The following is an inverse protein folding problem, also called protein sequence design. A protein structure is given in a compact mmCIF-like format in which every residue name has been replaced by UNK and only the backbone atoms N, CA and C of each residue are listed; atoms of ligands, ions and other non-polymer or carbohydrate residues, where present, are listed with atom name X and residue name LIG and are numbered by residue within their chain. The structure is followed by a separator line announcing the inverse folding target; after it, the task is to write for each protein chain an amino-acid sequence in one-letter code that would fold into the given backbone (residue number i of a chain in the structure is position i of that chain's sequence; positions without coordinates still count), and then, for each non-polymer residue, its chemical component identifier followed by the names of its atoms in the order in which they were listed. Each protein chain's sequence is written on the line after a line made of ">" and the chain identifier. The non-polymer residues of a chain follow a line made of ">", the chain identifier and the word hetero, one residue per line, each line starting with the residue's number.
data_IF_999513757685
#
_entry.id   IF_999513757685
#
_cell.length_a   1.000
_cell.length_b   1.000
_cell.length_c   1.000
_cell.angle_alpha   90.00
_cell.angle_beta   90.00
_cell.angle_gamma   90.00
#
_symmetry.space_group_name_H-M   'P 1'
#
loop_
_entity.id
_entity.type
_entity.pdbx_description
1 polymer ?
#
# COMPACT_ATOMS: atom_id res chain seq x y z
N UNK A 1 -5.99 8.65 -24.54
CA UNK A 1 -4.84 9.26 -25.35
C UNK A 1 -4.21 7.63 -24.79
N UNK A 2 -3.80 6.82 -25.93
CA UNK A 2 -2.72 5.73 -26.30
C UNK A 2 -3.58 4.49 -24.92
N UNK A 3 -4.49 3.81 -25.25
CA UNK A 3 -4.48 2.09 -25.11
C UNK A 3 -3.03 1.39 -25.23
N UNK A 4 -2.33 1.62 -24.05
CA UNK A 4 -0.97 0.82 -24.36
C UNK A 4 -1.18 -0.57 -24.71
N UNK A 5 -0.59 -1.23 -26.03
CA UNK A 5 -1.46 -2.47 -26.03
C UNK A 5 -0.74 -3.43 -25.24
N UNK A 6 -1.29 -4.47 -24.33
CA UNK A 6 -1.11 -5.42 -23.19
C UNK A 6 0.46 -6.02 -23.86
N UNK A 7 0.41 -6.00 -24.85
CA UNK A 7 1.54 -7.04 -26.04
C UNK A 7 2.74 -6.30 -25.44
N UNK A 8 2.96 -4.51 -25.61
CA UNK A 8 3.72 -3.72 -25.52
C UNK A 8 4.22 -3.68 -23.81
N UNK A 9 3.37 -3.37 -23.25
CA UNK A 9 3.46 -3.58 -21.90
C UNK A 9 4.04 -4.70 -20.37
N UNK A 10 3.34 -5.87 -21.23
CA UNK A 10 4.08 -6.95 -20.69
C UNK A 10 5.86 -6.83 -20.58
N UNK A 11 6.24 -7.12 -21.72
CA UNK A 11 8.14 -7.43 -21.80
C UNK A 11 8.84 -5.94 -21.49
N UNK A 12 8.11 -4.70 -21.37
CA UNK A 12 8.41 -3.82 -20.53
C UNK A 12 8.29 -3.93 -18.65
N UNK A 13 7.75 -4.40 -18.14
CA UNK A 13 7.64 -4.51 -17.04
C UNK A 13 8.23 -5.35 -16.57
N UNK A 14 8.25 -6.67 -17.38
CA UNK A 14 9.28 -7.98 -17.13
C UNK A 14 10.83 -7.16 -17.29
N UNK A 15 10.96 -6.68 -17.69
CA UNK A 15 12.76 -5.82 -17.67
C UNK A 15 12.79 -5.18 -16.48
N UNK A 16 11.99 -3.88 -16.21
CA UNK A 16 11.44 -2.92 -15.29
C UNK A 16 11.32 -4.24 -13.93
N UNK A 17 10.86 -5.51 -13.77
CA UNK A 17 11.34 -6.21 -12.62
C UNK A 17 12.73 -6.81 -12.41
N UNK A 18 13.30 -7.19 -13.90
CA UNK A 18 14.71 -7.59 -13.64
C UNK A 18 15.73 -6.82 -13.17
N UNK A 19 15.12 -5.30 -13.74
CA UNK A 19 16.28 -4.59 -12.89
C UNK A 19 16.17 -3.83 -11.44
N UNK A 20 14.62 -4.36 -11.04
CA UNK A 20 14.67 -3.97 -9.75
C UNK A 20 15.15 -5.10 -8.80
N UNK A 21 14.93 -6.17 -9.27
CA UNK A 21 15.47 -7.51 -8.83
C UNK A 21 17.06 -7.40 -8.71
N UNK A 22 17.59 -7.12 -9.36
CA UNK A 22 19.20 -6.91 -9.66
C UNK A 22 19.94 -5.86 -8.83
N UNK A 23 19.30 -4.63 -8.92
CA UNK A 23 20.00 -3.31 -8.56
C UNK A 23 18.93 -2.76 -7.27
N UNK A 24 17.43 -3.75 -6.70
CA UNK A 24 17.00 -3.13 -6.13
C UNK A 24 15.89 -2.03 -6.41
N UNK A 25 14.24 -1.65 -6.03
CA UNK A 25 13.58 -1.47 -6.46
C UNK A 25 14.08 -0.10 -6.13
N UNK A 26 14.44 0.66 -5.28
CA UNK A 26 14.77 2.17 -5.02
C UNK A 26 15.78 2.70 -5.81
N UNK A 27 16.46 1.82 -6.27
CA UNK A 27 17.60 2.52 -7.69
C UNK A 27 16.63 2.72 -8.74
N UNK A 28 16.07 1.53 -8.90
CA UNK A 28 15.33 1.22 -10.67
C UNK A 28 14.45 2.67 -10.90
N UNK A 29 13.16 3.07 -9.79
CA UNK A 29 12.66 3.59 -9.75
C UNK A 29 13.10 5.29 -9.88
N UNK A 30 14.37 5.88 -9.57
CA UNK A 30 14.90 7.09 -9.38
C UNK A 30 14.95 7.26 -11.12
N UNK A 31 14.76 6.12 -12.02
CA UNK A 31 14.97 6.33 -13.39
C UNK A 31 13.77 6.20 -14.51
N UNK A 32 13.07 6.33 -13.15
CA UNK A 32 11.31 6.13 -14.10
C UNK A 32 10.68 7.56 -14.52
N UNK A 33 10.43 8.19 -15.45
CA UNK A 33 9.13 9.49 -15.15
C UNK A 33 8.20 9.49 -14.10
N UNK A 34 8.55 10.66 -13.13
CA UNK A 34 7.66 10.95 -11.96
C UNK A 34 7.14 12.08 -12.39
N UNK A 35 6.65 12.66 -13.62
CA UNK A 35 5.66 13.84 -13.64
C UNK A 35 4.53 13.15 -13.20
N UNK A 36 3.83 14.86 -12.63
CA UNK A 36 2.63 14.46 -12.05
C UNK A 36 1.78 13.90 -12.89
N UNK A 37 1.41 14.26 -14.42
CA UNK A 37 0.21 14.20 -15.29
C UNK A 37 0.17 12.36 -15.65
N UNK A 38 1.12 11.75 -15.09
CA UNK A 38 1.53 10.43 -15.25
C UNK A 38 0.98 9.78 -14.37
N UNK A 39 0.20 10.18 -12.70
CA UNK A 39 -0.24 9.81 -12.04
C UNK A 39 -1.94 8.99 -12.20
N UNK A 40 -3.04 9.75 -12.76
CA UNK A 40 -4.29 9.27 -12.79
C UNK A 40 -3.68 8.06 -14.16
N UNK A 41 -3.29 8.02 -15.43
CA UNK A 41 -2.93 7.43 -16.32
C UNK A 41 -2.50 5.88 -15.72
N UNK A 42 -1.63 6.39 -14.42
CA UNK A 42 -0.78 4.71 -13.95
C UNK A 42 -1.91 3.95 -12.95
N UNK A 43 -2.55 4.55 -12.66
CA UNK A 43 -3.88 4.29 -11.66
C UNK A 43 -4.94 4.12 -12.44
N UNK A 44 -5.34 4.37 -13.76
CA UNK A 44 -6.10 3.95 -14.65
C UNK A 44 -5.67 2.44 -14.97
N UNK A 45 -4.65 2.18 -15.32
CA UNK A 45 -3.85 1.22 -15.91
C UNK A 45 -3.67 0.18 -15.12
N UNK A 46 -3.71 0.07 -13.65
CA UNK A 46 -3.34 -0.62 -12.39
C UNK A 46 -4.47 -1.30 -12.51
N UNK A 47 -5.43 -0.22 -12.59
CA UNK A 47 -7.17 -0.77 -11.77
C UNK A 47 -7.91 -1.82 -12.97
N UNK A 48 -7.24 -1.71 -14.72
CA UNK A 48 -7.23 -3.06 -15.45
C UNK A 48 -6.73 -4.20 -15.04
N UNK A 49 -5.33 -4.34 -14.16
CA UNK A 49 -4.60 -5.56 -13.66
C UNK A 49 -5.27 -6.12 -12.71
N UNK A 50 -6.23 -7.13 -12.56
CA UNK A 50 -6.71 -7.61 -10.93
C UNK A 50 -5.52 -8.55 -10.46
N UNK A 51 -5.62 -8.60 -8.83
CA UNK A 51 -5.00 -9.26 -8.36
C UNK A 51 -4.62 -10.86 -8.07
N UNK A 52 -5.74 -10.83 -9.19
CA UNK A 52 -5.94 -12.77 -9.64
C UNK A 52 -5.21 -13.15 -10.57
N UNK A 53 -5.19 -12.23 -11.41
CA UNK A 53 -4.27 -12.33 -12.82
C UNK A 53 -2.26 -12.44 -12.77
N UNK A 54 -2.27 -13.69 -12.27
CA UNK A 54 -0.92 -14.45 -12.11
C UNK A 54 -0.06 -14.63 -13.40
N UNK A 55 -0.37 -14.06 -14.60
CA UNK A 55 0.45 -13.72 -15.59
C UNK A 55 0.99 -12.35 -15.82
N UNK A 56 -0.06 -11.26 -15.15
CA UNK A 56 0.50 -9.93 -15.16
C UNK A 56 0.61 -9.13 -14.00
N UNK A 57 1.28 -10.15 -13.16
CA UNK A 57 1.53 -9.63 -11.62
C UNK A 57 3.27 -8.64 -11.99
N UNK A 58 3.93 -9.09 -12.91
CA UNK A 58 4.99 -7.94 -12.95
C UNK A 58 4.40 -6.62 -13.35
N UNK A 59 3.19 -6.45 -14.07
CA UNK A 59 3.22 -5.44 -14.72
C UNK A 59 2.37 -4.63 -13.58
N UNK A 60 1.20 -5.40 -12.64
CA UNK A 60 1.22 -5.26 -11.21
C UNK A 60 2.43 -4.48 -10.22
N UNK A 61 3.27 -4.81 -9.71
CA UNK A 61 4.33 -4.69 -9.61
C UNK A 61 5.40 -3.94 -9.64
N UNK A 62 5.16 -3.74 -11.01
CA UNK A 62 6.17 -2.46 -11.63
C UNK A 62 5.42 -0.90 -11.72
N UNK A 63 3.86 -0.87 -11.45
CA UNK A 63 2.80 -0.16 -11.76
C UNK A 63 2.99 0.25 -10.67
N UNK A 64 2.40 -0.35 -9.60
CA UNK A 64 2.76 -0.67 -7.55
C UNK A 64 4.09 0.44 -7.58
N UNK A 65 5.19 -0.04 -7.44
CA UNK A 65 6.64 0.26 -7.70
C UNK A 65 6.44 1.89 -8.20
N UNK A 66 5.83 2.12 -9.45
CA UNK A 66 6.72 3.27 -10.33
C UNK A 66 5.42 4.20 -9.24
N UNK A 67 4.23 4.20 -9.14
CA UNK A 67 2.90 4.61 -7.81
C UNK A 67 3.41 5.84 -7.10
N UNK A 68 4.64 4.48 -6.27
CA UNK A 68 4.97 4.78 -5.16
C UNK A 68 5.93 6.12 -5.27
N UNK A 69 6.72 5.84 -6.10
CA UNK A 69 7.80 7.39 -6.50
C UNK A 69 6.88 8.60 -6.94
N UNK A 70 5.64 8.33 -7.60
CA UNK A 70 4.92 9.35 -7.98
C UNK A 70 4.29 9.95 -7.00
N UNK A 71 3.91 9.25 -5.74
CA UNK A 71 2.92 9.71 -5.11
C UNK A 71 4.36 10.65 -3.65
N UNK A 72 5.54 10.71 -3.64
CA UNK A 72 6.24 11.07 -2.99
C UNK A 72 6.31 12.38 -3.25
N UNK A 73 6.51 12.96 -4.67
CA UNK A 73 6.60 14.19 -5.66
C UNK A 73 5.54 15.27 -4.91
N UNK A 74 6.34 16.51 -4.10
CA UNK A 74 6.01 17.19 -3.65
C UNK A 74 4.70 17.68 -5.04
N UNK A 75 3.43 17.73 -5.05
CA UNK A 75 2.56 17.96 -5.83
C UNK A 75 0.97 17.95 -4.69
N UNK A 76 -0.37 18.76 -4.86
CA UNK A 76 -1.30 18.47 -4.22
C UNK A 76 -1.95 17.38 -4.92
N UNK A 77 -2.12 16.45 -4.33
CA UNK A 77 -3.37 15.59 -5.01
C UNK A 77 -4.65 16.07 -5.01
N UNK A 78 -5.09 16.89 -4.31
CA UNK A 78 -6.40 17.59 -4.96
C UNK A 78 -6.27 18.40 -5.89
N UNK A 79 -5.50 18.98 -6.55
CA UNK A 79 -5.29 19.65 -7.72
C UNK A 79 -5.61 18.44 -9.25
N UNK A 80 -5.01 17.30 -8.71
CA UNK A 80 -5.02 16.39 -10.11
C UNK A 80 -6.54 15.48 -10.54
N UNK A 81 -6.77 15.21 -8.78
CA UNK A 81 -7.67 14.65 -8.76
C UNK A 81 -9.14 14.48 -10.08
N UNK A 82 -9.72 14.32 -10.97
CA UNK A 82 -10.38 14.94 -11.82
C UNK A 82 -11.86 14.15 -11.45
N UNK A 83 -11.80 13.32 -10.58
CA UNK A 83 -13.09 12.64 -9.83
C UNK A 83 -14.24 13.80 -9.01
N UNK A 84 -13.48 14.70 -8.71
CA UNK A 84 -13.42 16.11 -7.51
C UNK A 84 -14.24 16.94 -8.32
N UNK A 85 -13.64 17.13 -9.71
CA UNK A 85 -14.28 18.09 -11.12
C UNK A 85 -16.23 17.50 -11.59
N UNK A 86 -15.69 16.22 -11.69
CA UNK A 86 -17.03 15.27 -11.66
C UNK A 86 -18.07 15.69 -10.88
N UNK A 87 -18.02 15.14 -9.69
CA UNK A 87 -18.70 15.41 -8.43
C UNK A 87 -19.32 16.87 -8.47
N UNK A 88 -18.60 17.89 -8.85
CA UNK A 88 -19.58 19.35 -9.10
C UNK A 88 -20.54 19.19 -10.09
N UNK A 89 -20.49 18.80 -10.89
CA UNK A 89 -21.06 19.12 -12.70
C UNK A 89 -22.61 18.25 -12.26
N UNK A 90 -23.23 17.28 -11.35
CA UNK A 90 -24.29 16.55 -11.81
C UNK A 90 -25.04 15.57 -10.47
N UNK A 91 -25.91 16.47 -10.13
CA UNK A 91 -27.26 15.37 -9.62
C UNK A 91 -26.79 14.46 -8.39
N UNK A 92 -27.44 14.84 -7.14
CA UNK A 92 -27.50 14.42 -5.97
C UNK A 92 -27.96 13.32 -5.84
N UNK A 93 -26.81 11.97 -6.18
CA UNK A 93 -27.61 10.71 -5.50
C UNK A 93 -26.04 10.42 -4.80
N UNK A 94 -26.38 10.31 -2.89
CA UNK A 94 -25.02 10.40 -2.62
C UNK A 94 -23.80 9.26 -1.97
N UNK A 95 -23.43 8.88 -3.30
CA UNK A 95 -22.52 8.36 -3.50
C UNK A 95 -21.25 8.97 -4.00
N UNK A 96 -20.26 9.86 -2.81
CA UNK A 96 -19.48 10.82 -3.60
C UNK A 96 -18.45 10.11 -4.21
N UNK A 97 -17.56 10.30 -5.43
CA UNK A 97 -17.15 9.58 -6.41
C UNK A 97 -15.58 9.50 -5.52
N UNK A 98 -15.05 7.99 -5.89
CA UNK A 98 -13.75 7.43 -4.36
C UNK A 98 -12.67 8.81 -5.09
N UNK A 99 -11.79 9.45 -4.10
CA UNK A 99 -10.95 10.77 -4.59
C UNK A 99 -9.94 9.46 -4.86
N UNK A 100 -8.67 10.19 -5.69
CA UNK A 100 -7.86 9.66 -6.39
C UNK A 100 -7.09 8.99 -5.26
N UNK A 101 -6.64 9.34 -4.55
CA UNK A 101 -6.42 8.88 -2.91
C UNK A 101 -6.94 6.97 -2.70
N UNK A 102 -8.07 7.43 -2.53
CA UNK A 102 -8.89 6.50 -2.02
C UNK A 102 -9.02 5.23 -3.26
N UNK A 103 -8.77 5.48 -4.13
CA UNK A 103 -8.48 4.72 -5.53
C UNK A 103 -7.46 3.92 -5.38
N UNK A 104 -6.15 4.73 -5.08
CA UNK A 104 -4.96 3.76 -4.75
C UNK A 104 -5.05 2.98 -3.55
N UNK A 105 -5.28 3.90 -2.78
CA UNK A 105 -5.59 2.94 -1.55
C UNK A 105 -6.37 1.77 -1.84
N UNK A 106 -7.70 1.75 -2.15
CA UNK A 106 -8.32 0.38 -2.54
C UNK A 106 -7.64 -0.55 -3.04
N UNK A 107 -6.72 0.20 -4.17
CA UNK A 107 -6.35 -0.98 -5.21
C UNK A 107 -4.70 -1.64 -4.62
N UNK A 108 -3.71 -0.67 -3.60
CA UNK A 108 -2.90 -1.79 -3.04
C UNK A 108 -3.92 -2.47 -1.98
N UNK A 109 -4.26 -2.03 -1.37
CA UNK A 109 -5.10 -3.19 -0.41
C UNK A 109 -5.65 -4.06 -1.11
N UNK A 110 -6.21 -4.24 -2.13
CA UNK A 110 -6.16 -5.38 -3.09
C UNK A 110 -5.49 -6.27 -3.32
N UNK A 111 -4.05 -5.89 -2.95
CA UNK A 111 -2.72 -6.33 -4.07
C UNK A 111 -2.54 -7.03 -2.33
N UNK A 112 -2.58 -6.67 -0.77
CA UNK A 112 -1.76 -7.20 0.24
C UNK A 112 -2.61 -8.49 0.88
N UNK A 113 -3.00 -8.96 -0.01
CA UNK A 113 -3.48 -10.97 0.04
C UNK A 113 -2.64 -11.38 -1.00
N UNK A 114 -1.65 -10.44 -1.96
CA UNK A 114 -1.03 -11.16 -2.80
C UNK A 114 -0.15 -11.73 -2.46
N UNK A 115 0.30 -13.18 -3.32
CA UNK A 115 1.27 -14.05 -2.67
C UNK A 115 2.84 -13.50 -3.38
N UNK A 116 3.62 -13.20 -2.98
CA UNK A 116 5.07 -12.76 -3.41
C UNK A 116 5.17 -11.17 -3.47
N UNK A 117 6.35 -11.09 -4.51
CA UNK A 117 6.55 -9.57 -4.13
C UNK A 117 5.50 -8.22 -4.79
N UNK A 118 4.54 -8.19 -5.11
CA UNK A 118 3.60 -7.50 -5.55
C UNK A 118 3.28 -6.91 -4.34
N UNK A 119 2.64 -8.04 -3.35
CA UNK A 119 2.56 -7.47 -1.75
C UNK A 119 3.10 -6.66 -1.08
N UNK A 120 4.47 -6.45 -1.40
CA UNK A 120 5.57 -5.95 -1.10
C UNK A 120 5.40 -4.49 -1.37
N UNK A 121 5.36 -4.37 -3.30
CA UNK A 121 5.33 -3.31 -3.64
C UNK A 121 3.93 -2.60 -2.73
N UNK A 122 2.99 -3.70 -2.82
CA UNK A 122 1.39 -2.68 -2.78
C UNK A 122 1.93 -2.16 -1.24
N UNK A 123 2.22 -2.87 -0.10
CA UNK A 123 2.76 -2.32 1.23
C UNK A 123 4.00 -0.83 1.25
N UNK A 124 4.78 -0.80 0.16
CA UNK A 124 5.72 0.15 -0.20
C UNK A 124 4.48 1.65 -0.85
N UNK A 125 3.31 1.05 -1.45
CA UNK A 125 2.45 2.42 -1.98
C UNK A 125 1.75 2.99 -1.44
N UNK A 126 1.24 1.80 -0.09
CA UNK A 126 0.63 2.00 0.71
C UNK A 126 1.02 3.43 1.94
N UNK A 127 2.55 2.82 2.31
CA UNK A 127 3.57 3.28 3.25
C UNK A 127 3.59 4.72 2.41
N UNK A 128 3.60 5.02 1.58
CA UNK A 128 4.37 6.40 0.88
C UNK A 128 3.43 7.11 0.59
N UNK A 129 2.29 6.83 0.57
CA UNK A 129 0.91 7.48 0.13
C UNK A 129 0.70 7.66 1.73
N UNK A 130 0.42 7.39 2.70
CA UNK A 130 -0.22 7.60 3.38
C UNK A 130 0.89 8.15 4.83
N UNK A 131 1.84 8.40 4.44
CA UNK A 131 2.98 8.96 4.86
C UNK A 131 3.18 10.69 4.23
N UNK A 132 2.62 10.64 3.55
CA UNK A 132 2.14 11.84 3.11
C UNK A 132 1.79 13.13 4.03
N UNK A 133 1.99 14.27 3.93
CA UNK A 133 1.68 14.81 4.79
C UNK A 133 0.01 15.36 4.18
N UNK A 134 -0.77 15.49 4.82
CA UNK A 134 -2.38 16.20 5.21
C UNK A 134 -3.30 14.70 4.64
N UNK A 135 -2.61 13.26 4.47
CA UNK A 135 -2.97 12.32 4.78
C UNK A 135 -3.40 11.34 5.91
N UNK A 136 -3.53 12.40 7.27
CA UNK A 136 -3.56 11.84 8.25
C UNK A 136 -4.73 10.85 8.87
N UNK A 137 -6.13 11.77 8.52
CA UNK A 137 -7.25 10.85 8.56
C UNK A 137 -7.30 9.58 7.83
N UNK A 138 -6.23 9.33 6.74
CA UNK A 138 -6.49 8.13 5.61
C UNK A 138 -5.25 7.32 6.45
N UNK A 139 -4.42 7.74 6.90
CA UNK A 139 -3.57 6.95 7.84
C UNK A 139 -4.15 6.53 9.25
N UNK A 140 -5.20 7.13 10.04
CA UNK A 140 -5.73 6.94 10.88
C UNK A 140 -7.05 5.69 10.73
N UNK A 141 -7.48 5.63 9.56
CA UNK A 141 -8.69 4.76 9.05
C UNK A 141 -7.60 3.34 8.59
N UNK A 142 -6.87 3.60 7.80
CA UNK A 142 -5.77 2.46 7.59
C UNK A 142 -5.45 1.51 8.42
N UNK A 143 -4.85 2.47 9.96
CA UNK A 143 -4.31 1.90 11.29
C UNK A 143 -5.92 0.95 11.97
N UNK A 144 -6.88 1.39 12.01
CA UNK A 144 -7.70 0.97 12.37
C UNK A 144 -8.56 -0.10 11.79
N UNK A 145 -8.28 -0.02 10.61
CA UNK A 145 -8.33 -1.36 9.92
C UNK A 145 -7.22 -2.51 9.98
N UNK A 146 -6.36 -2.40 10.14
CA UNK A 146 -5.37 -3.30 10.10
C UNK A 146 -5.73 -3.80 11.79
N UNK A 147 -5.51 -3.07 12.40
CA UNK A 147 -5.56 -3.16 14.14
C UNK A 147 -6.81 -4.73 14.09
N UNK A 148 -8.16 -3.95 14.02
CA UNK A 148 -9.06 -4.70 13.54
C UNK A 148 -8.90 -6.52 12.85
N UNK A 149 -8.36 -6.08 11.71
CA UNK A 149 -7.78 -7.50 11.02
C UNK A 149 -6.72 -8.98 11.60
N UNK A 150 -5.87 -7.72 12.32
CA UNK A 150 -5.01 -8.56 13.09
C UNK A 150 -5.31 -8.87 14.10
N UNK A 151 -6.23 -8.52 14.92
CA UNK A 151 -7.10 -9.03 15.88
C UNK A 151 -8.22 -10.29 15.64
N UNK A 152 -8.78 -9.92 14.94
CA UNK A 152 -9.26 -11.28 14.09
C UNK A 152 -8.41 -12.30 13.66
N UNK A 153 -8.01 -12.22 12.91
CA UNK A 153 -6.60 -13.24 12.60
C UNK A 153 -6.18 -14.23 13.82
N UNK A 154 -5.93 -13.54 15.06
CA UNK A 154 -5.34 -13.79 16.36
C UNK A 154 -6.38 -14.99 16.82
N UNK A 155 -7.53 -14.58 16.73
CA UNK A 155 -8.97 -15.71 17.28
C UNK A 155 -9.39 -16.51 16.29
N UNK A 156 -9.00 -16.45 15.44
CA UNK A 156 -9.24 -18.00 14.61
C UNK A 156 -8.48 -18.64 14.47
N UNK A 157 -8.00 -19.36 15.00
CA UNK A 157 -6.65 -20.33 15.33
C UNK A 157 -6.80 -20.88 13.94
N UNK A 158 -5.48 -20.37 12.68
CA UNK A 158 -4.84 -21.62 12.11
C UNK A 158 -5.53 -21.52 10.94
N UNK A 159 -6.34 -21.08 10.38
CA UNK A 159 -7.20 -21.19 9.26
C UNK A 159 -7.50 -20.40 7.99
N UNK A 160 -7.04 -20.47 6.79
CA UNK A 160 -6.51 -20.07 5.27
C UNK A 160 -5.17 -19.87 5.06
N UNK A 161 -4.93 -20.06 3.93
CA UNK A 161 -3.58 -19.76 3.82
C UNK A 161 -3.35 -17.88 2.97
N UNK A 162 -4.93 -17.49 2.30
CA UNK A 162 -5.03 -16.33 2.27
C UNK A 162 -5.16 -15.49 2.99
N UNK A 163 -6.09 -15.63 4.53
CA UNK A 163 -6.07 -14.78 5.27
C UNK A 163 -4.51 -14.39 6.11
N UNK A 164 -3.71 -15.53 5.94
CA UNK A 164 -2.39 -15.55 6.20
C UNK A 164 -1.63 -14.77 5.30
N UNK A 165 -1.42 -14.80 3.98
CA UNK A 165 -1.11 -13.84 3.51
C UNK A 165 -0.99 -12.26 3.45
N UNK A 166 -2.72 -11.85 3.82
CA UNK A 166 -2.65 -10.43 3.49
C UNK A 166 -2.44 -10.19 5.13
N UNK A 167 -2.26 -10.79 6.22
CA UNK A 167 -1.86 -10.55 7.43
C UNK A 167 -0.20 -10.19 7.39
N UNK A 168 0.63 -10.98 6.83
CA UNK A 168 1.57 -10.56 6.07
C UNK A 168 1.39 -9.27 5.40
N UNK A 169 0.94 -8.64 4.53
CA UNK A 169 0.99 -7.68 4.02
C UNK A 169 0.52 -6.55 4.68
N UNK A 170 -0.37 -6.71 5.56
CA UNK A 170 -0.50 -5.80 6.91
C UNK A 170 0.61 -5.17 7.40
N UNK A 171 1.21 -6.18 8.55
CA UNK A 171 2.36 -6.29 9.24
C UNK A 171 3.34 -5.44 8.39
N UNK A 172 3.84 -5.84 7.27
CA UNK A 172 5.12 -5.50 6.48
C UNK A 172 4.22 -4.15 5.69
N UNK A 173 3.11 -3.64 5.62
CA UNK A 173 3.04 -1.93 5.31
C UNK A 173 2.89 -0.89 6.34
N UNK A 174 2.24 -1.69 7.66
CA UNK A 174 2.43 -1.20 8.69
C UNK A 174 3.98 -1.04 9.52
N UNK A 175 4.71 -1.81 8.84
CA UNK A 175 6.27 -1.62 9.57
C UNK A 175 6.92 -0.54 8.87
N UNK A 176 6.34 -0.86 7.34
CA UNK A 176 7.14 0.52 6.48
C UNK A 176 6.29 1.85 6.10
N UNK A 177 5.30 1.87 7.30
CA UNK A 177 4.85 3.08 7.81
C UNK A 177 5.35 4.01 8.56
N UNK A 178 5.28 3.03 9.85
CA UNK A 178 6.64 3.74 10.87
C UNK A 178 7.80 3.59 10.57
N UNK A 179 8.53 2.99 9.34
CA UNK A 179 10.22 3.51 9.24
C UNK A 179 9.71 4.83 7.90
N UNK A 180 9.08 5.68 7.17
CA UNK A 180 9.04 6.33 6.08
C UNK A 180 8.35 7.51 7.15
N UNK A 181 7.29 7.70 8.01
CA UNK A 181 6.73 8.77 8.26
C UNK A 181 7.66 8.95 9.39
N UNK A 182 7.11 10.91 9.60
CA UNK A 182 7.59 11.85 10.30
C UNK A 182 6.73 11.54 11.72
N UNK A 183 7.76 11.42 12.72
CA UNK A 183 7.61 11.13 14.51
C UNK A 183 6.28 11.98 14.38
N UNK A 184 6.17 12.97 14.01
CA UNK A 184 5.28 14.20 14.89
C UNK A 184 3.80 13.87 14.34
N UNK A 185 3.81 12.96 13.07
CA UNK A 185 2.39 12.56 12.11
C UNK A 185 2.03 10.94 12.91
N UNK A 186 3.20 9.91 13.26
CA UNK A 186 3.07 8.80 13.70
C UNK A 186 2.44 9.01 15.33
N UNK A 187 3.01 9.81 16.55
CA UNK A 187 2.41 9.83 17.51
C UNK A 187 0.84 9.76 18.15
N UNK A 188 0.63 10.30 17.64
CA UNK A 188 -1.29 10.40 17.59
C UNK A 188 -1.96 8.57 17.17
N UNK A 189 -1.16 8.11 16.35
CA UNK A 189 -1.43 6.86 15.66
C UNK A 189 -1.16 5.53 16.65
N UNK A 190 0.11 6.04 17.40
CA UNK A 190 0.03 4.94 18.41
C UNK A 190 -0.91 4.26 19.23
N UNK A 191 -1.91 5.15 19.65
CA UNK A 191 -3.25 4.75 20.39
C UNK A 191 -3.86 3.73 19.45
N UNK A 192 -4.13 3.88 18.68
CA UNK A 192 -4.67 2.93 17.43
C UNK A 192 -4.44 1.57 17.25
N UNK A 193 -2.79 1.34 17.88
CA UNK A 193 -2.47 0.42 17.81
C UNK A 193 -2.30 -0.60 19.04
N UNK A 194 -2.65 0.63 20.39
CA UNK A 194 -2.66 0.28 22.17
C UNK A 194 -3.21 -1.45 21.67
N UNK A 195 -4.16 -2.22 20.87
CA UNK A 195 -4.39 -3.61 21.14
C UNK A 195 -3.09 -4.63 20.79
N UNK A 196 -2.37 -3.93 19.44
CA UNK A 196 -1.30 -4.91 19.13
C UNK A 196 0.25 -4.49 20.64
N UNK A 197 -0.16 -3.70 20.78
CA UNK A 197 1.02 -3.15 21.73
C UNK A 197 1.12 -4.09 22.91
N UNK A 198 -0.60 -3.59 23.53
CA UNK A 198 -0.66 -4.59 24.87
C UNK A 198 -0.61 -6.03 24.42
N UNK A 199 -0.89 -6.70 23.41
CA UNK A 199 -0.87 -7.91 23.25
C UNK A 199 0.11 -8.70 22.72
N UNK A 200 1.87 -8.73 23.39
CA UNK A 200 2.95 -8.96 22.79
C UNK A 200 2.78 -10.64 22.60
N UNK A 201 1.99 -11.49 23.61
CA UNK A 201 2.40 -12.69 23.72
C UNK A 201 1.58 -13.21 22.26
N UNK A 202 0.46 -12.64 22.35
CA UNK A 202 -0.37 -13.55 20.98
C UNK A 202 0.88 -13.23 19.67
N UNK A 203 1.63 -12.15 19.73
CA UNK A 203 2.66 -12.28 18.56
C UNK A 203 3.56 -13.45 18.91
N UNK A 204 4.31 -13.69 19.73
CA UNK A 204 4.92 -14.42 20.02
C UNK A 204 4.31 -16.13 19.80
N UNK A 205 2.99 -16.15 20.48
CA UNK A 205 2.54 -17.50 20.10
C UNK A 205 2.30 -17.89 18.43
N UNK A 206 2.18 -16.48 17.57
CA UNK A 206 1.78 -17.24 15.93
C UNK A 206 2.67 -18.54 15.56
N UNK A 207 2.13 -19.45 15.14
CA UNK A 207 2.48 -20.22 14.44
C UNK A 207 3.48 -19.89 13.21
N UNK A 208 3.07 -19.21 12.46
CA UNK A 208 3.73 -18.24 11.46
C UNK A 208 5.30 -17.83 11.56
N UNK A 209 6.40 -18.22 11.46
CA UNK A 209 7.57 -17.77 12.06
C UNK A 209 7.39 -16.26 11.29
N UNK A 210 7.29 -15.98 9.91
CA UNK A 210 7.38 -14.82 9.21
C UNK A 210 6.33 -13.82 9.85
N UNK A 211 5.03 -13.96 10.05
CA UNK A 211 4.25 -13.22 10.81
C UNK A 211 4.92 -12.85 12.43
N UNK A 212 5.09 -13.37 13.25
CA UNK A 212 5.94 -13.19 14.61
C UNK A 212 7.48 -11.88 14.25
N UNK A 213 8.12 -12.06 13.22
CA UNK A 213 9.28 -11.92 12.73
C UNK A 213 9.26 -9.84 12.30
N UNK A 214 8.08 -10.05 11.45
CA UNK A 214 7.51 -8.77 11.46
C UNK A 214 6.76 -8.28 12.23
N UNK A 215 5.88 -8.78 12.99
CA UNK A 215 5.50 -8.56 14.26
C UNK A 215 6.25 -7.45 15.23
N UNK A 216 7.16 -8.19 15.61
CA UNK A 216 8.70 -7.70 16.29
C UNK A 216 9.14 -6.66 15.61
N UNK A 217 9.52 -6.65 14.22
CA UNK A 217 9.85 -5.59 13.35
C UNK A 217 8.83 -4.58 13.24
N UNK A 218 7.32 -4.50 13.72
CA UNK A 218 6.54 -3.85 13.70
C UNK A 218 6.66 -3.00 15.17
N UNK A 219 6.90 -3.64 16.19
CA UNK A 219 6.87 -3.12 17.09
C UNK A 219 8.24 -2.29 18.01
N UNK A 220 9.45 -2.96 17.48
CA UNK A 220 10.35 -2.49 17.30
C UNK A 220 10.42 -0.76 16.63
N UNK A 221 9.59 -0.69 15.50
CA UNK A 221 9.61 0.45 14.95
C UNK A 221 9.28 1.55 15.95
N UNK A 222 7.67 1.18 16.52
CA UNK A 222 7.15 1.64 17.02
C UNK A 222 7.73 1.95 18.44
N UNK A 223 8.39 1.52 19.33
CA UNK A 223 9.09 1.99 20.23
C UNK A 223 10.19 3.05 19.67
N UNK A 224 10.76 2.94 18.67
CA UNK A 224 11.17 4.06 18.45
C UNK A 224 10.70 5.22 17.59
N UNK A 225 9.04 5.60 17.52
CA UNK A 225 9.01 6.83 17.70
C UNK A 225 8.21 7.10 18.75
N UNK A 226 8.28 6.53 19.85
CA UNK A 226 7.62 6.70 21.30
C UNK A 226 9.71 7.41 21.86
N UNK A 227 10.65 6.61 21.52
CA UNK A 227 12.05 7.36 22.07
C UNK A 227 12.46 8.71 21.37
#
# INVERSE_FOLDING_TARGET
>A
RGTLDRAVLLPACRIMYALCKVRGYKTVVKFVPHEVHDLEPLVALLATVPPSDYDAWQVAYSLMVWLSMVVMVPFDLSIIDSSIVVSKGGDSNGGGGLTLVQSIERLALGYLGSTGVARDAAAALLARLLTRPGLQRQLEGFIDMATAKLTESSSEGGGAGSASFLVVGIYTALATIFKLGHRSELLPMLAHLAPLINSPQALLGDGFVTRRKLGMKLLQRVALVYL
#
